data_IF_864999280505
#
_entry.id   IF_864999280505
#
_cell.length_a   1.000
_cell.length_b   1.000
_cell.length_c   1.000
_cell.angle_alpha   90.00
_cell.angle_beta   90.00
_cell.angle_gamma   90.00
#
_symmetry.space_group_name_H-M   'P 1'
#
loop_
_entity.id
_entity.type
_entity.pdbx_description
1 polymer ?
#
# COMPACT_ATOMS: atom_id res chain seq x y z
N UNK A 1 -20.16 11.52 -6.87
CA UNK A 1 -20.58 10.52 -7.16
C UNK A 1 -21.62 9.28 -6.61
N UNK A 2 -22.34 9.08 -7.74
CA UNK A 2 -23.46 8.32 -7.48
C UNK A 2 -22.64 6.83 -6.79
N UNK A 3 -22.56 6.54 -6.38
CA UNK A 3 -22.14 4.73 -5.62
C UNK A 3 -22.53 3.80 -6.29
N UNK A 4 -22.47 3.91 -7.97
CA UNK A 4 -22.73 2.63 -9.06
C UNK A 4 -21.93 1.38 -8.36
N UNK A 5 -22.55 0.04 -8.79
CA UNK A 5 -21.87 -0.56 -8.33
C UNK A 5 -20.66 -1.40 -8.91
N UNK A 6 -20.36 -0.13 -10.13
CA UNK A 6 -19.15 0.00 -10.65
C UNK A 6 -18.36 0.45 -10.30
N UNK A 7 -18.34 1.46 -9.46
CA UNK A 7 -17.46 2.78 -9.06
C UNK A 7 -16.67 1.44 -7.93
N UNK A 8 -17.72 0.96 -7.07
CA UNK A 8 -17.14 0.13 -5.88
C UNK A 8 -16.48 -0.76 -6.41
N UNK A 9 -16.65 -2.13 -7.22
CA UNK A 9 -15.65 -3.28 -7.63
C UNK A 9 -14.32 -2.22 -8.31
N UNK A 10 -14.30 -1.60 -8.77
CA UNK A 10 -13.21 -0.52 -9.29
C UNK A 10 -11.98 0.20 -8.29
N UNK A 11 -12.66 0.54 -6.95
CA UNK A 11 -12.60 1.18 -5.95
C UNK A 11 -11.59 -0.32 -5.21
N UNK A 12 -12.55 -1.07 -5.47
CA UNK A 12 -11.79 -2.52 -4.82
C UNK A 12 -10.83 -3.03 -5.07
N UNK A 13 -10.36 -2.98 -6.59
CA UNK A 13 -10.03 -3.55 -7.88
C UNK A 13 -8.25 -2.51 -7.30
N UNK A 14 -8.22 -1.45 -7.28
CA UNK A 14 -7.37 -0.88 -7.21
C UNK A 14 -6.62 -0.51 -5.96
N UNK A 15 -7.49 -0.89 -4.88
CA UNK A 15 -6.86 -1.00 -3.04
C UNK A 15 -6.62 -2.39 -2.98
N UNK A 16 -6.84 -3.48 -3.75
CA UNK A 16 -6.56 -4.83 -4.04
C UNK A 16 -4.97 -5.01 -4.20
N UNK A 17 -4.90 -4.26 -5.35
CA UNK A 17 -3.49 -4.27 -6.43
C UNK A 17 -2.53 -3.59 -5.83
N UNK A 18 -2.68 -2.53 -4.75
CA UNK A 18 -1.90 -1.26 -3.62
C UNK A 18 -1.24 -2.31 -2.85
N UNK A 19 -3.02 -3.01 -1.90
CA UNK A 19 -2.34 -4.28 -0.86
C UNK A 19 -1.34 -5.26 -1.01
N UNK A 20 -1.50 -6.01 -2.14
CA UNK A 20 -1.05 -7.13 -2.66
C UNK A 20 0.24 -6.77 -3.07
N UNK A 21 0.81 -5.43 -4.16
CA UNK A 21 2.38 -5.53 -4.64
C UNK A 21 3.03 -4.72 -2.96
N UNK A 22 2.76 -3.80 -2.75
CA UNK A 22 3.08 -2.77 -1.63
C UNK A 22 2.90 -3.87 -0.36
N UNK A 23 1.54 -3.99 0.41
CA UNK A 23 1.85 -4.67 1.56
C UNK A 23 2.49 -6.29 1.45
N UNK A 24 1.76 -7.03 0.75
CA UNK A 24 2.23 -8.37 0.87
C UNK A 24 3.65 -8.60 -0.21
N UNK A 25 3.75 -8.37 -1.58
CA UNK A 25 4.93 -8.70 -2.15
C UNK A 25 6.25 -7.68 -1.78
N UNK A 26 6.09 -6.69 -1.29
CA UNK A 26 6.83 -5.79 -1.18
C UNK A 26 7.42 -5.69 0.13
N UNK A 27 6.59 -6.45 1.65
CA UNK A 27 7.31 -7.01 2.99
C UNK A 27 8.61 -7.79 2.97
N UNK A 28 9.31 -8.52 2.64
CA UNK A 28 10.17 -9.16 2.67
C UNK A 28 11.33 -7.82 2.87
N UNK A 29 11.48 -7.25 1.63
CA UNK A 29 12.31 -5.87 1.22
C UNK A 29 12.45 -4.53 2.76
N UNK A 30 11.08 -4.90 3.36
CA UNK A 30 10.69 -3.82 4.29
C UNK A 30 10.68 -4.16 5.60
N UNK A 31 10.61 -5.59 5.63
CA UNK A 31 10.96 -6.21 6.90
C UNK A 31 11.97 -5.54 8.27
N UNK A 32 11.30 -5.24 8.97
CA UNK A 32 12.35 -4.16 10.26
C UNK A 32 13.17 -5.59 10.78
N UNK A 33 14.22 -5.18 11.03
CA UNK A 33 15.41 -6.16 11.74
C UNK A 33 15.03 -6.70 13.15
N UNK A 34 14.41 -6.33 13.76
CA UNK A 34 13.81 -6.07 14.98
C UNK A 34 12.08 -6.69 14.74
N UNK A 35 11.66 -8.02 15.21
CA UNK A 35 10.83 -8.58 14.58
C UNK A 35 9.38 -7.36 15.08
N UNK A 36 9.25 -6.93 16.03
CA UNK A 36 8.50 -5.90 16.62
C UNK A 36 8.52 -4.29 16.23
N UNK A 37 9.72 -4.01 15.58
CA UNK A 37 9.84 -2.96 14.50
C UNK A 37 8.60 -2.34 14.00
N UNK A 38 8.34 -0.94 13.98
CA UNK A 38 7.75 -0.33 12.71
C UNK A 38 8.29 -0.11 11.70
N UNK A 39 7.87 0.23 10.59
CA UNK A 39 8.22 0.43 9.60
C UNK A 39 8.48 2.04 9.03
N UNK A 40 9.79 1.94 9.56
CA UNK A 40 10.33 3.72 9.55
C UNK A 40 10.97 3.75 8.43
N UNK A 41 11.48 4.78 7.68
CA UNK A 41 12.42 5.39 6.87
C UNK A 41 13.91 5.27 7.40
N UNK A 42 14.22 5.12 8.81
CA UNK A 42 15.60 5.15 9.28
C UNK A 42 15.85 3.67 9.24
N UNK A 43 14.66 2.46 8.88
CA UNK A 43 15.54 1.30 8.82
C UNK A 43 15.55 0.79 7.64
N UNK A 44 14.73 1.84 5.91
CA UNK A 44 14.86 1.30 4.93
C UNK A 44 16.33 2.17 4.23
N UNK A 45 16.64 1.33 3.32
CA UNK A 45 17.97 2.27 2.47
C UNK A 45 17.24 3.15 1.60
N UNK A 46 18.46 3.99 1.03
CA UNK A 46 17.43 5.20 0.20
C UNK A 46 17.19 4.38 -1.15
N UNK A 47 18.04 3.31 -1.39
CA UNK A 47 17.80 2.37 -2.78
C UNK A 47 16.09 1.62 -2.54
N UNK A 48 16.08 1.08 -1.41
CA UNK A 48 14.78 0.65 -1.10
C UNK A 48 13.73 1.39 -1.31
N UNK A 49 13.76 2.88 -0.59
CA UNK A 49 12.47 3.99 -0.55
C UNK A 49 12.56 4.62 -2.07
N UNK A 50 13.58 4.70 -2.90
CA UNK A 50 13.47 4.64 -4.28
C UNK A 50 12.61 3.98 -5.19
N UNK A 51 12.84 2.56 -5.27
CA UNK A 51 11.98 1.57 -5.52
C UNK A 51 10.66 1.55 -5.10
N UNK A 52 10.21 1.75 -3.98
CA UNK A 52 8.98 2.12 -3.40
C UNK A 52 8.31 3.11 -3.90
N UNK A 53 8.98 4.25 -4.16
CA UNK A 53 8.46 5.11 -4.44
C UNK A 53 8.08 5.48 -6.36
N UNK A 54 8.88 4.14 -6.85
CA UNK A 54 8.58 3.85 -8.46
C UNK A 54 7.50 3.16 -8.58
N UNK A 55 7.63 2.00 -7.57
CA UNK A 55 6.60 0.99 -7.18
C UNK A 55 4.99 1.66 -7.14
N UNK A 56 4.93 2.38 -6.03
CA UNK A 56 3.82 3.80 -5.49
C UNK A 56 3.68 4.32 -7.06
N UNK A 57 4.23 4.96 -7.52
CA UNK A 57 4.05 5.71 -9.06
C UNK A 57 3.16 4.78 -10.26
N UNK A 58 3.71 3.61 -10.46
CA UNK A 58 3.22 2.86 -10.97
C UNK A 58 2.01 2.28 -10.81
N UNK A 59 1.63 1.84 -10.00
CA UNK A 59 0.02 1.37 -9.18
C UNK A 59 -0.50 2.80 -9.54
N UNK A 60 -0.09 3.82 -9.26
CA UNK A 60 -1.21 4.58 -9.64
C UNK A 60 -1.47 4.83 -10.66
N UNK A 61 -0.32 4.70 -11.75
CA UNK A 61 -0.92 4.98 -12.58
C UNK A 61 -1.75 3.86 -13.45
N UNK A 62 -1.55 2.61 -13.18
CA UNK A 62 -2.25 1.37 -13.57
C UNK A 62 -3.46 1.54 -13.03
N UNK A 63 -3.75 1.87 -11.61
CA UNK A 63 -5.03 2.47 -10.78
C UNK A 63 -5.98 3.89 -11.79
N UNK A 64 -5.20 4.67 -12.36
CA UNK A 64 -5.81 5.34 -13.00
C UNK A 64 -6.54 5.06 -14.18
N UNK A 65 -5.77 3.93 -14.56
CA UNK A 65 -6.22 3.08 -16.30
C UNK A 65 -7.33 2.58 -16.06
N UNK A 66 -7.46 1.87 -14.60
CA UNK A 66 -8.48 0.46 -14.28
C UNK A 66 -9.71 1.22 -13.56
N UNK A 67 -9.32 2.09 -13.19
CA UNK A 67 -10.48 3.68 -12.72
C UNK A 67 -11.60 4.63 -13.49
N UNK A 68 -10.78 4.86 -14.93
CA UNK A 68 -11.36 5.72 -15.66
C UNK A 68 -13.02 5.39 -16.01
N UNK A 69 -13.52 6.58 -16.08
CA UNK A 69 -13.01 8.29 -15.83
C UNK A 69 -12.50 8.72 -14.31
N UNK A 70 -12.74 7.97 -13.36
CA UNK A 70 -12.68 8.51 -12.13
C UNK A 70 -11.25 8.27 -11.74
N UNK A 71 -10.34 8.36 -12.97
CA UNK A 71 -8.98 7.25 -12.61
C UNK A 71 -7.91 7.98 -11.46
N UNK A 72 -8.29 9.91 -11.49
CA UNK A 72 -7.08 10.41 -10.85
C UNK A 72 -7.95 10.42 -9.19
N UNK A 73 -9.30 10.31 -8.77
CA UNK A 73 -9.48 10.42 -8.02
C UNK A 73 -9.40 8.97 -6.93
N UNK A 74 -9.92 7.89 -7.73
CA UNK A 74 -9.99 6.55 -7.17
C UNK A 74 -8.07 5.40 -7.56
N UNK A 75 -7.65 6.16 -8.24
CA UNK A 75 -6.27 5.52 -8.92
C UNK A 75 -5.32 6.09 -7.60
N UNK A 76 -5.38 7.40 -6.74
CA UNK A 76 -4.28 7.57 -5.67
C UNK A 76 -4.31 6.56 -4.74
N UNK A 77 -5.30 5.90 -4.25
CA UNK A 77 -5.74 5.00 -3.20
C UNK A 77 -4.91 3.60 -3.41
N UNK A 78 -4.46 3.93 -4.22
CA UNK A 78 -3.34 2.00 -4.27
C UNK A 78 -1.81 2.61 -3.08
N UNK A 79 -1.55 3.50 -3.50
CA UNK A 79 -0.06 4.00 -2.40
C UNK A 79 -0.48 3.32 -1.39
N UNK A 80 -2.13 4.80 -0.72
CA UNK A 80 -2.45 4.45 0.89
C UNK A 80 -2.74 2.99 1.11
N UNK A 81 -3.24 2.35 0.53
CA UNK A 81 -4.05 1.07 1.04
C UNK A 81 -2.91 -0.19 0.86
N UNK A 82 -1.91 0.40 0.34
CA UNK A 82 -0.57 -0.73 0.04
C UNK A 82 0.11 -0.45 1.71
N UNK A 83 0.36 1.17 1.84
CA UNK A 83 0.97 1.22 3.30
C UNK A 83 -0.04 0.89 4.26
N UNK A 84 -1.10 0.96 4.16
CA UNK A 84 -2.25 0.73 5.54
C UNK A 84 -2.10 -0.60 5.88
N UNK A 85 -1.66 -1.83 4.81
CA UNK A 85 -1.28 -2.78 5.45
C UNK A 85 -0.28 -3.61 5.81
N UNK A 86 0.85 -2.05 5.83
CA UNK A 86 2.05 -2.65 6.64
C UNK A 86 1.69 -1.52 8.04
N UNK A 87 0.60 -1.06 8.09
CA UNK A 87 0.77 -0.56 9.26
C UNK A 87 0.10 -1.54 10.33
N UNK A 88 -0.58 -1.92 9.87
CA UNK A 88 -1.87 -3.18 10.20
C UNK A 88 -1.11 -4.30 11.03
N UNK A 89 0.23 -4.61 10.20
CA UNK A 89 1.15 -5.62 10.56
C UNK A 89 2.07 -5.19 11.49
N UNK A 90 2.59 -4.21 10.84
CA UNK A 90 3.75 -3.69 12.42
C UNK A 90 2.77 -3.50 14.07
N UNK A 91 1.72 -3.06 13.83
CA UNK A 91 0.61 -2.77 14.82
C UNK A 91 0.72 -3.56 15.88
N UNK A 92 -0.29 -5.07 14.87
CA UNK A 92 -0.19 -6.24 15.29
C UNK A 92 1.05 -6.86 16.61
N UNK A 93 2.41 -6.64 15.82
CA UNK A 93 3.11 -6.97 16.68
C UNK A 93 3.52 -6.16 17.74
N UNK A 94 3.44 -4.51 18.00
CA UNK A 94 3.29 -4.36 18.89
C UNK A 94 2.08 -4.08 19.81
N UNK A 95 1.01 -4.57 20.22
CA UNK A 95 -0.05 -5.17 20.72
C UNK A 95 0.38 -6.70 21.31
N UNK A 96 0.74 -7.13 20.81
CA UNK A 96 1.38 -8.48 21.49
C UNK A 96 2.93 -8.62 22.45
N UNK A 97 2.86 -7.26 22.65
CA UNK A 97 4.52 -6.97 23.63
C UNK A 97 3.78 -5.77 24.72
N UNK A 98 2.53 -5.45 24.47
CA UNK A 98 1.84 -4.57 25.65
C UNK A 98 1.17 -5.59 26.93
N UNK A 99 0.97 -6.63 26.61
CA UNK A 99 0.67 -7.92 27.75
C UNK A 99 2.30 -8.57 28.34
#
# INVERSE_FOLDING_TARGET
MELSWVSKTRILLVMASGALVIGLLNWPAAKPADPAGLVTLSNLSVIQSLVLLVIAAALGFVGFFVAWPYGCEIGLLAAPSGLAIWALRSASVSKTLAL
#
